data_IF_600400841899
#
_entry.id   IF_600400841899
#
_cell.length_a   1.000
_cell.length_b   1.000
_cell.length_c   1.000
_cell.angle_alpha   90.00
_cell.angle_beta   90.00
_cell.angle_gamma   90.00
#
_symmetry.space_group_name_H-M   'P 1'
#
loop_
_entity.id
_entity.type
_entity.pdbx_description
1 polymer ?
#
# COMPACT_ATOMS: atom_id res chain seq x y z
N UNK A 1 -70.56 27.41 28.76
CA UNK A 1 -69.68 26.55 29.49
C UNK A 1 -68.75 26.08 28.67
N UNK A 2 -67.21 26.10 28.81
CA UNK A 2 -66.47 26.08 28.65
C UNK A 2 -66.11 24.62 27.62
N UNK A 3 -65.02 24.76 26.98
CA UNK A 3 -63.78 24.18 26.85
C UNK A 3 -63.23 24.04 24.69
N UNK A 4 -62.13 24.59 24.93
CA UNK A 4 -61.12 24.47 23.58
C UNK A 4 -60.82 23.33 23.41
N UNK A 5 -59.84 22.93 22.74
CA UNK A 5 -58.64 22.30 22.41
C UNK A 5 -58.19 22.00 21.00
N UNK A 6 -57.34 23.20 21.12
CA UNK A 6 -56.26 23.44 20.56
C UNK A 6 -55.77 22.37 18.55
N UNK A 7 -55.41 22.54 17.81
CA UNK A 7 -54.38 22.37 17.25
C UNK A 7 -53.08 22.29 17.20
N UNK A 8 -52.12 21.79 17.43
CA UNK A 8 -50.70 21.88 17.17
C UNK A 8 -50.38 21.12 15.81
N UNK A 9 -48.89 21.90 14.85
CA UNK A 9 -48.61 21.00 14.01
C UNK A 9 -47.08 20.77 14.51
N UNK A 10 -46.95 19.73 13.44
CA UNK A 10 -45.81 19.53 13.21
C UNK A 10 -44.15 20.58 13.19
N UNK A 11 -43.04 20.35 14.16
CA UNK A 11 -42.33 21.17 13.98
C UNK A 11 -41.01 20.06 14.70
N UNK A 12 -40.34 19.08 14.76
CA UNK A 12 -39.16 18.02 15.05
C UNK A 12 -38.26 18.88 14.84
N UNK A 13 -37.26 19.60 15.83
CA UNK A 13 -36.23 20.10 15.58
C UNK A 13 -34.95 18.52 15.72
N UNK A 14 -34.44 18.15 14.98
CA UNK A 14 -33.17 17.20 15.58
C UNK A 14 -32.03 18.13 15.13
N UNK A 15 -31.56 18.01 16.75
CA UNK A 15 -30.10 18.80 16.69
C UNK A 15 -29.16 18.02 17.03
N UNK A 16 -28.47 18.01 15.64
CA UNK A 16 -27.40 17.20 15.04
C UNK A 16 -26.28 17.32 16.06
N UNK A 17 -25.85 16.47 16.68
CA UNK A 17 -24.27 15.77 17.48
C UNK A 17 -23.57 15.62 15.97
N UNK A 18 -22.65 16.54 15.68
CA UNK A 18 -21.32 16.43 15.09
C UNK A 18 -20.44 15.40 16.23
N UNK A 19 -20.69 14.17 15.73
CA UNK A 19 -19.63 12.78 15.52
C UNK A 19 -18.33 13.03 14.75
N UNK A 20 -17.27 13.23 15.83
CA UNK A 20 -15.89 13.35 15.03
C UNK A 20 -15.54 12.23 14.04
N UNK A 21 -14.93 12.34 13.23
CA UNK A 21 -14.58 11.24 12.32
C UNK A 21 -13.83 10.21 13.30
N UNK A 22 -14.50 9.00 12.98
CA UNK A 22 -13.44 7.80 13.40
C UNK A 22 -13.80 6.64 12.56
N UNK A 23 -12.24 5.68 12.06
CA UNK A 23 -12.20 4.96 11.72
C UNK A 23 -12.50 4.17 11.45
N UNK A 24 -13.27 3.23 10.46
CA UNK A 24 -14.21 1.68 10.53
C UNK A 24 -15.23 2.05 10.05
N UNK A 25 -15.84 1.91 9.16
CA UNK A 25 -16.95 1.10 8.91
C UNK A 25 -17.37 -0.12 9.54
N UNK A 26 -18.45 -0.57 9.76
CA UNK A 26 -19.05 -2.04 11.13
C UNK A 26 -18.16 -2.98 9.88
N UNK A 27 -17.26 -3.40 10.67
CA UNK A 27 -16.49 -4.76 9.95
C UNK A 27 -17.52 -5.93 10.59
N UNK A 28 -18.46 -7.05 9.58
CA UNK A 28 -18.67 -8.02 10.59
C UNK A 28 -17.91 -9.27 10.14
N UNK A 29 -17.87 -10.26 10.80
CA UNK A 29 -17.51 -11.64 10.94
C UNK A 29 -17.95 -12.68 10.70
N UNK A 30 -17.89 -13.44 9.40
CA UNK A 30 -18.85 -14.34 9.41
C UNK A 30 -17.78 -15.81 9.32
N UNK A 31 -18.36 -16.94 9.63
CA UNK A 31 -17.46 -18.57 9.47
C UNK A 31 -17.32 -18.70 8.36
N UNK A 32 -16.28 -19.69 7.56
CA UNK A 32 -16.46 -20.57 6.40
C UNK A 32 -17.47 -21.15 5.70
N UNK A 33 -18.22 -20.77 4.34
CA UNK A 33 -18.86 -21.12 3.98
C UNK A 33 -20.57 -20.12 4.34
N UNK A 34 -20.32 -19.57 4.96
CA UNK A 34 -21.23 -18.49 5.44
C UNK A 34 -21.33 -17.09 4.08
N UNK A 35 -22.52 -16.47 4.27
CA UNK A 35 -22.68 -15.83 2.96
C UNK A 35 -22.78 -14.13 4.26
N UNK A 36 -22.08 -13.26 4.03
CA UNK A 36 -22.15 -11.63 4.22
C UNK A 36 -23.57 -11.10 4.18
N UNK A 37 -24.04 -10.66 5.61
CA UNK A 37 -25.26 -9.65 6.24
C UNK A 37 -25.56 -9.34 4.07
N UNK A 38 -26.94 -8.94 4.19
CA UNK A 38 -27.76 -8.39 2.99
C UNK A 38 -26.78 -6.75 3.23
N UNK A 39 -26.86 -6.23 2.02
CA UNK A 39 -26.05 -5.07 1.99
C UNK A 39 -24.36 -4.70 2.07
N UNK A 40 -23.66 -5.79 2.66
CA UNK A 40 -22.21 -5.89 2.80
C UNK A 40 -21.71 -7.14 1.49
N UNK A 41 -20.29 -6.83 1.49
CA UNK A 41 -19.73 -7.55 0.83
C UNK A 41 -18.29 -8.35 1.78
N UNK A 42 -17.89 -9.00 1.08
CA UNK A 42 -16.40 -9.71 1.45
C UNK A 42 -15.49 -8.69 1.04
N UNK A 43 -14.93 -8.59 1.87
CA UNK A 43 -13.45 -7.33 1.20
C UNK A 43 -12.35 -8.19 1.80
N UNK A 44 -12.28 -9.32 2.53
CA UNK A 44 -11.39 -10.34 3.06
C UNK A 44 -12.02 -11.12 3.47
N UNK A 45 -11.08 -12.08 3.39
CA UNK A 45 -11.70 -13.81 3.75
C UNK A 45 -12.42 -13.91 5.72
N UNK A 46 -13.99 -14.28 5.86
CA UNK A 46 -14.46 -13.77 6.68
C UNK A 46 -14.88 -12.40 7.33
N UNK A 47 -14.80 -11.54 6.62
CA UNK A 47 -14.64 -10.39 6.87
C UNK A 47 -15.51 -9.32 5.76
N UNK A 48 -16.68 -9.35 6.57
CA UNK A 48 -17.87 -8.13 5.64
C UNK A 48 -17.94 -6.74 5.83
N UNK A 49 -18.06 -5.73 4.68
CA UNK A 49 -18.81 -4.53 5.30
C UNK A 49 -19.48 -3.77 4.14
N UNK A 50 -20.22 -2.55 4.58
CA UNK A 50 -20.72 -1.74 4.01
C UNK A 50 -20.23 -1.23 3.04
N UNK A 51 -20.68 -0.73 1.44
CA UNK A 51 -20.16 0.32 1.13
C UNK A 51 -20.49 1.71 1.58
N UNK A 52 -19.65 2.71 1.57
CA UNK A 52 -19.95 3.98 2.88
C UNK A 52 -20.94 4.70 1.65
N UNK A 53 -21.52 4.59 0.33
CA UNK A 53 -22.37 4.89 -0.37
C UNK A 53 -23.60 3.65 -1.09
N UNK A 54 -25.10 4.26 -1.18
CA UNK A 54 -25.54 3.56 -2.26
C UNK A 54 -25.08 2.58 -3.30
N UNK A 55 -24.73 1.29 -3.17
CA UNK A 55 -24.55 0.44 -4.34
C UNK A 55 -25.65 1.10 -5.53
N UNK A 56 -24.93 1.51 -6.45
CA UNK A 56 -25.61 1.20 -7.87
C UNK A 56 -26.09 0.41 -8.44
N UNK A 57 -27.29 0.73 -8.66
CA UNK A 57 -28.41 -0.54 -9.49
C UNK A 57 -27.70 -1.10 -10.75
N UNK A 58 -27.50 -2.39 -10.99
CA UNK A 58 -27.14 -3.44 -11.75
C UNK A 58 -27.26 -2.71 -13.22
N UNK A 59 -28.11 -1.87 -13.46
CA UNK A 59 -28.42 -1.71 -14.80
C UNK A 59 -27.42 -0.10 -14.84
N UNK A 60 -27.59 0.61 -13.60
CA UNK A 60 -26.84 1.92 -13.55
C UNK A 60 -25.32 1.62 -13.31
N UNK A 61 -24.30 0.55 -12.68
CA UNK A 61 -23.23 0.47 -12.48
C UNK A 61 -22.77 -0.34 -14.48
N UNK A 62 -22.30 1.01 -14.18
CA UNK A 62 -21.61 0.46 -16.72
C UNK A 62 -20.18 0.42 -15.93
N UNK A 63 -19.41 -0.42 -15.31
CA UNK A 63 -18.15 -0.46 -15.38
C UNK A 63 -17.26 -0.74 -16.78
N UNK A 64 -16.64 0.17 -17.31
CA UNK A 64 -15.63 -0.30 -18.50
C UNK A 64 -14.31 -1.62 -18.17
N UNK A 65 -14.76 -3.06 -18.23
CA UNK A 65 -13.66 -3.85 -17.59
C UNK A 65 -12.61 -3.23 -18.36
N UNK A 66 -11.39 -3.29 -17.56
CA UNK A 66 -10.35 -3.27 -18.15
C UNK A 66 -9.52 -4.48 -18.61
N UNK A 67 -10.02 -5.81 -17.81
CA UNK A 67 -9.13 -7.15 -18.64
C UNK A 67 -10.40 -8.06 -18.72
N UNK A 68 -10.48 -8.89 -19.92
CA UNK A 68 -11.03 -10.31 -19.97
C UNK A 68 -10.24 -10.96 -20.72
N UNK A 69 -9.53 -12.27 -20.38
CA UNK A 69 -8.67 -13.00 -20.81
C UNK A 69 -9.22 -14.82 -19.90
N UNK A 70 -8.57 -15.84 -20.88
CA UNK A 70 -9.00 -16.64 -20.62
C UNK A 70 -7.85 -17.17 -19.33
N UNK A 71 -8.24 -18.39 -18.20
CA UNK A 71 -7.25 -18.02 -17.11
C UNK A 71 -6.72 -19.55 -17.13
N UNK A 72 -5.70 -19.66 -17.04
CA UNK A 72 -4.74 -20.60 -16.93
C UNK A 72 -4.11 -20.82 -16.11
N UNK A 73 -4.70 -21.58 -14.41
CA UNK A 73 -4.31 -21.95 -13.45
C UNK A 73 -2.70 -22.45 -14.06
N UNK A 74 -1.47 -22.25 -12.98
CA UNK A 74 -0.62 -23.35 -12.76
C UNK A 74 0.12 -23.04 -11.74
N UNK A 75 -0.81 -24.01 -11.30
CA UNK A 75 -0.50 -23.83 -9.60
C UNK A 75 0.99 -24.10 -8.74
N UNK A 76 2.10 -24.01 -10.06
CA UNK A 76 3.43 -24.83 -9.77
C UNK A 76 4.23 -23.93 -10.57
N UNK A 77 5.28 -23.29 -10.15
CA UNK A 77 6.31 -22.41 -11.35
C UNK A 77 7.07 -24.18 -11.87
N UNK A 78 7.09 -24.38 -13.29
CA UNK A 78 7.98 -25.53 -14.47
C UNK A 78 9.66 -25.03 -13.85
N UNK A 79 9.79 -23.82 -13.62
CA UNK A 79 11.23 -23.93 -12.66
C UNK A 79 11.11 -22.62 -11.61
N UNK A 80 12.48 -23.24 -10.55
CA UNK A 80 12.23 -22.04 -9.42
C UNK A 80 12.10 -20.68 -9.75
N UNK A 81 11.47 -20.22 -8.97
CA UNK A 81 10.90 -18.44 -8.90
C UNK A 81 11.88 -18.03 -7.64
N UNK A 82 11.75 -16.73 -7.89
CA UNK A 82 12.23 -15.77 -6.96
C UNK A 82 10.90 -15.19 -6.82
N UNK A 83 9.98 -14.75 -5.38
CA UNK A 83 9.22 -13.86 -5.00
C UNK A 83 9.93 -12.55 -4.86
N UNK A 84 9.84 -11.50 -6.07
CA UNK A 84 10.72 -10.14 -5.95
C UNK A 84 9.57 -9.34 -4.99
N UNK A 85 8.12 -9.76 -4.64
CA UNK A 85 7.51 -8.16 -3.93
C UNK A 85 6.30 -8.84 -3.04
N UNK A 86 6.86 -9.36 -2.02
CA UNK A 86 6.48 -9.22 -0.45
C UNK A 86 6.57 -8.63 0.59
N UNK A 87 5.38 -8.73 1.65
CA UNK A 87 5.44 -8.16 2.69
C UNK A 87 5.77 -8.44 3.62
N UNK A 88 5.65 -10.23 4.03
CA UNK A 88 5.53 -10.50 4.97
C UNK A 88 6.52 -11.14 5.89
N UNK A 89 6.62 -10.27 6.79
CA UNK A 89 7.59 -10.80 8.18
C UNK A 89 7.37 -12.38 8.81
N UNK A 90 8.34 -12.44 8.14
CA UNK A 90 8.54 -14.18 8.81
C UNK A 90 9.17 -13.97 10.03
N UNK A 91 9.06 -15.06 11.16
CA UNK A 91 9.04 -15.14 12.39
C UNK A 91 8.88 -16.42 12.54
N UNK A 92 9.14 -16.78 14.19
CA UNK A 92 9.34 -18.64 14.47
C UNK A 92 8.01 -19.23 14.47
N UNK A 93 6.77 -18.59 14.41
CA UNK A 93 5.55 -18.66 14.62
C UNK A 93 5.08 -19.43 12.75
N UNK A 94 5.19 -18.61 12.12
CA UNK A 94 5.33 -18.87 10.42
C UNK A 94 6.22 -19.38 9.40
N UNK A 95 7.65 -19.82 9.68
CA UNK A 95 8.64 -19.90 9.00
C UNK A 95 8.62 -20.84 8.42
N UNK A 96 8.04 -21.77 9.50
CA UNK A 96 7.65 -23.56 8.88
C UNK A 96 6.90 -23.73 7.95
N UNK A 97 5.63 -22.89 8.22
CA UNK A 97 4.50 -23.20 7.07
C UNK A 97 4.96 -22.39 5.62
N UNK A 98 5.61 -21.48 5.69
CA UNK A 98 5.82 -20.66 4.74
C UNK A 98 7.08 -21.34 3.62
N UNK A 99 7.57 -21.91 4.33
CA UNK A 99 8.53 -23.06 3.01
C UNK A 99 8.03 -23.88 2.82
N UNK A 100 7.06 -24.67 3.55
CA UNK A 100 6.00 -25.85 3.00
C UNK A 100 5.60 -25.14 1.60
N UNK A 101 4.62 -24.11 1.86
CA UNK A 101 3.93 -23.02 0.96
C UNK A 101 4.74 -22.99 -0.76
N UNK A 102 5.81 -22.44 0.00
CA UNK A 102 7.00 -22.04 -1.30
C UNK A 102 7.34 -22.97 -1.64
N UNK A 103 7.64 -24.07 -1.08
CA UNK A 103 8.41 -25.37 -1.84
C UNK A 103 6.86 -26.29 -2.77
N UNK A 104 5.95 -26.28 -2.64
CA UNK A 104 4.60 -26.39 -3.07
C UNK A 104 4.36 -25.57 -4.71
N UNK A 105 4.86 -24.35 -3.91
CA UNK A 105 4.61 -23.28 -5.05
C UNK A 105 5.99 -23.77 -6.44
N UNK A 106 6.91 -24.14 -6.21
CA UNK A 106 8.75 -24.07 -6.86
C UNK A 106 9.24 -22.65 -6.39
N UNK A 107 8.59 -22.06 -5.16
CA UNK A 107 9.33 -21.21 -5.13
C UNK A 107 10.69 -20.92 -4.19
N UNK A 108 11.89 -20.51 -4.86
CA UNK A 108 13.05 -20.95 -3.99
C UNK A 108 13.47 -19.57 -3.16
N UNK A 109 12.88 -18.50 -3.48
CA UNK A 109 13.61 -17.20 -2.70
C UNK A 109 12.59 -16.13 -2.44
N UNK A 110 11.84 -15.86 -1.62
CA UNK A 110 11.41 -15.12 -0.79
C UNK A 110 11.57 -13.72 -0.81
N UNK A 111 11.46 -12.43 -1.13
CA UNK A 111 12.05 -11.06 -0.56
C UNK A 111 11.28 -10.56 -0.36
N UNK A 112 11.27 -10.41 0.82
CA UNK A 112 10.38 -9.28 2.05
C UNK A 112 11.09 -7.91 1.51
N UNK A 113 10.03 -6.94 1.53
CA UNK A 113 10.06 -5.68 0.97
C UNK A 113 9.93 -4.48 2.16
N UNK A 114 9.37 -5.63 3.46
CA UNK A 114 9.19 -4.73 4.84
C UNK A 114 10.73 -4.58 5.53
N UNK A 115 11.89 -3.84 5.35
CA UNK A 115 12.64 -4.43 6.21
C UNK A 115 12.95 -3.14 7.41
N UNK A 116 12.53 -2.16 7.12
CA UNK A 116 12.39 -1.14 7.82
C UNK A 116 13.45 -0.08 7.70
N UNK A 117 13.01 1.31 8.47
CA UNK A 117 14.26 2.30 8.23
C UNK A 117 15.21 2.19 9.12
N UNK A 118 15.16 1.72 10.62
CA UNK A 118 15.79 1.31 11.33
C UNK A 118 16.84 0.58 11.01
N UNK A 119 18.27 0.57 11.09
CA UNK A 119 19.18 -0.49 10.16
C UNK A 119 19.03 -1.28 10.89
N UNK A 120 18.88 -1.36 12.44
CA UNK A 120 18.38 -2.64 13.49
C UNK A 120 17.32 -3.46 13.42
N UNK A 121 16.21 -2.66 13.00
CA UNK A 121 15.22 -3.33 12.33
C UNK A 121 15.66 -4.64 11.59
N UNK A 122 16.36 -4.01 10.60
CA UNK A 122 17.00 -4.93 8.90
C UNK A 122 17.73 -5.51 9.93
N UNK A 123 18.51 -5.95 10.50
CA UNK A 123 19.50 -6.54 11.66
C UNK A 123 18.91 -7.40 11.78
N UNK A 124 18.12 -7.29 12.98
CA UNK A 124 17.22 -8.24 13.44
C UNK A 124 16.48 -9.71 12.51
N UNK A 125 15.89 -8.88 11.51
CA UNK A 125 15.10 -9.83 10.80
C UNK A 125 16.07 -10.72 9.56
N UNK A 126 17.17 -10.07 9.43
CA UNK A 126 18.13 -11.06 8.35
C UNK A 126 18.94 -11.95 9.69
N UNK A 127 19.32 -11.02 11.02
CA UNK A 127 20.07 -12.24 11.80
C UNK A 127 18.96 -13.43 12.21
N UNK A 128 17.82 -13.64 12.45
CA UNK A 128 16.70 -14.14 12.37
C UNK A 128 16.58 -15.36 11.08
N UNK A 129 16.38 -14.55 10.07
CA UNK A 129 16.58 -15.75 9.03
C UNK A 129 18.01 -16.69 9.11
N UNK A 130 19.20 -15.63 9.13
CA UNK A 130 20.30 -16.88 9.21
C UNK A 130 20.63 -17.46 10.36
N UNK A 131 19.97 -17.31 11.16
CA UNK A 131 19.99 -18.17 12.16
C UNK A 131 19.05 -19.50 12.11
N UNK A 132 17.96 -19.41 11.52
CA UNK A 132 16.83 -19.95 10.93
C UNK A 132 17.52 -21.60 10.11
N UNK A 133 16.92 -22.91 9.62
CA UNK A 133 16.96 -23.30 9.37
C UNK A 133 16.74 -23.28 7.83
N UNK A 134 16.19 -22.21 7.40
CA UNK A 134 16.09 -21.86 5.99
C UNK A 134 17.12 -20.58 5.65
N UNK A 135 18.24 -20.43 5.82
CA UNK A 135 19.11 -19.05 5.20
C UNK A 135 19.14 -18.34 3.95
N UNK A 136 18.49 -19.98 3.35
CA UNK A 136 18.69 -19.59 1.63
C UNK A 136 17.50 -19.13 0.73
N UNK A 137 16.19 -19.12 1.99
CA UNK A 137 14.62 -18.67 1.56
C UNK A 137 14.38 -17.80 1.67
N UNK A 138 14.51 -16.48 2.24
CA UNK A 138 14.33 -15.22 2.41
C UNK A 138 15.70 -13.91 2.25
N UNK A 139 15.26 -13.34 1.60
CA UNK A 139 15.94 -11.88 1.83
C UNK A 139 15.07 -10.63 1.85
N UNK A 140 16.02 -9.72 2.60
CA UNK A 140 15.21 -8.45 3.11
C UNK A 140 15.56 -7.55 2.53
N UNK A 141 14.54 -6.44 2.00
CA UNK A 141 14.82 -5.05 1.58
C UNK A 141 15.07 -4.34 2.10
N UNK A 142 15.80 -3.08 2.57
CA UNK A 142 16.00 -2.12 3.39
C UNK A 142 14.81 -0.27 3.28
N UNK A 143 14.20 -0.02 4.02
CA UNK A 143 13.45 1.29 3.69
C UNK A 143 14.01 2.41 3.67
N UNK A 144 13.36 3.76 3.67
CA UNK A 144 13.99 5.07 4.25
C UNK A 144 12.51 5.34 4.93
N UNK A 145 12.91 6.13 5.68
CA UNK A 145 11.81 7.30 6.31
C UNK A 145 11.70 8.76 5.53
N UNK A 146 10.32 9.14 4.86
CA UNK A 146 10.59 10.24 3.77
C UNK A 146 9.95 11.21 4.81
N UNK A 147 9.18 11.24 5.76
CA UNK A 147 8.66 12.37 6.23
C UNK A 147 9.52 13.56 6.62
N UNK A 148 9.84 14.82 6.28
CA UNK A 148 10.76 15.77 7.04
C UNK A 148 11.93 15.48 5.98
N UNK A 149 12.13 15.40 5.01
CA UNK A 149 13.49 14.94 4.18
C UNK A 149 13.90 15.86 3.73
N UNK A 150 13.33 17.26 4.23
CA UNK A 150 14.27 18.61 4.44
C UNK A 150 14.87 18.79 5.53
N UNK A 151 14.53 18.49 6.49
CA UNK A 151 15.16 18.56 7.63
C UNK A 151 16.36 18.54 8.03
N UNK A 152 17.03 19.79 8.81
CA UNK A 152 18.26 19.14 8.64
C UNK A 152 19.21 18.00 9.41
N UNK A 153 20.05 17.57 8.50
CA UNK A 153 21.22 16.32 8.57
C UNK A 153 20.32 15.36 8.50
N UNK A 154 18.62 15.48 7.28
CA UNK A 154 18.05 14.09 7.06
C UNK A 154 18.72 13.18 5.90
N UNK A 155 19.88 13.73 5.01
CA UNK A 155 20.25 13.07 3.92
C UNK A 155 21.06 12.01 4.05
N UNK A 156 21.92 12.92 5.35
CA UNK A 156 23.06 12.14 5.72
C UNK A 156 22.38 11.14 6.75
N UNK A 157 21.77 11.40 7.39
CA UNK A 157 20.69 9.81 8.33
C UNK A 157 20.58 9.02 7.50
N UNK A 158 20.01 9.33 6.41
CA UNK A 158 19.18 8.48 5.33
C UNK A 158 20.06 7.78 4.74
N UNK A 159 21.17 8.41 4.06
CA UNK A 159 22.26 7.19 3.98
C UNK A 159 23.09 6.59 4.89
N UNK A 160 23.64 6.90 6.18
CA UNK A 160 24.28 6.06 6.48
C UNK A 160 23.36 5.24 7.40
N UNK A 161 22.20 5.00 7.71
CA UNK A 161 20.87 4.43 7.47
C UNK A 161 21.04 3.07 7.00
N UNK A 162 20.75 3.18 5.61
CA UNK A 162 21.03 2.37 4.37
C UNK A 162 21.92 2.18 4.18
N UNK A 163 23.33 2.50 4.09
CA UNK A 163 24.43 1.92 4.17
C UNK A 163 24.63 0.93 5.37
N UNK A 164 24.39 1.55 6.75
CA UNK A 164 24.11 0.43 7.66
C UNK A 164 23.41 -0.74 7.56
N UNK A 165 22.00 -0.74 6.99
CA UNK A 165 21.13 -1.73 6.89
C UNK A 165 21.68 -2.81 5.16
N UNK A 166 22.58 -1.95 4.38
CA UNK A 166 23.00 -2.85 3.81
C UNK A 166 24.54 -4.10 4.08
N UNK A 167 25.23 -3.23 4.98
CA UNK A 167 26.15 -3.81 5.79
C UNK A 167 25.61 -5.26 6.87
N UNK A 168 24.35 -5.10 7.11
CA UNK A 168 23.38 -5.44 8.52
C UNK A 168 22.86 -7.05 7.23
N UNK A 169 22.83 -6.55 5.99
CA UNK A 169 22.73 -7.74 5.21
C UNK A 169 21.55 -7.71 4.21
N UNK A 170 20.69 -6.19 4.20
CA UNK A 170 19.66 -5.81 3.04
C UNK A 170 20.05 -5.78 1.81
N UNK A 171 19.31 -6.62 0.59
CA UNK A 171 20.24 -6.47 -0.45
C UNK A 171 19.41 -5.61 -0.93
N UNK A 172 18.91 -4.74 -1.03
CA UNK A 172 18.22 -4.02 -2.24
C UNK A 172 17.18 -2.70 -0.86
N UNK A 173 17.02 -1.73 -2.01
CA UNK A 173 16.00 -0.62 -1.26
C UNK A 173 14.36 -1.01 -1.67
N UNK A 174 12.84 -0.95 -0.95
CA UNK A 174 12.13 -0.46 -1.64
C UNK A 174 11.58 0.56 -1.06
N UNK A 175 10.84 1.67 -1.88
CA UNK A 175 10.18 2.55 -2.13
C UNK A 175 9.04 2.18 -1.99
N UNK A 176 7.84 2.66 -0.65
CA UNK A 176 6.77 2.45 -0.72
C UNK A 176 6.24 3.68 -1.15
N UNK A 177 4.55 3.81 -1.46
CA UNK A 177 3.73 4.62 -2.31
C UNK A 177 3.56 5.73 -1.17
N UNK A 178 4.20 6.03 0.15
CA UNK A 178 4.32 7.17 0.64
C UNK A 178 5.01 7.96 0.04
N UNK A 179 6.03 7.88 -0.63
CA UNK A 179 6.90 8.47 -1.02
C UNK A 179 6.29 9.40 -2.39
N UNK A 180 5.88 10.61 -2.78
CA UNK A 180 5.19 10.90 -3.89
C UNK A 180 3.19 10.90 -3.18
N UNK A 181 2.75 10.42 -2.49
CA UNK A 181 1.46 10.27 -2.16
C UNK A 181 1.32 11.40 -0.69
N UNK A 182 2.38 10.50 0.42
CA UNK A 182 1.70 10.59 2.00
C UNK A 182 2.38 11.38 2.58
N UNK A 183 3.90 10.94 2.18
CA UNK A 183 5.03 12.04 2.84
C UNK A 183 4.91 13.24 2.89
N UNK A 184 5.31 13.91 3.54
CA UNK A 184 5.85 15.62 3.70
C UNK A 184 7.05 15.98 3.78
N UNK A 185 6.99 17.45 3.23
CA UNK A 185 8.49 18.25 4.27
C UNK A 185 7.77 18.74 4.93
N UNK A 186 8.71 19.23 5.91
CA UNK A 186 9.21 19.57 7.36
C UNK A 186 7.42 21.19 7.42
N UNK A 187 7.73 21.90 6.08
CA UNK A 187 6.37 23.07 6.04
C UNK A 187 5.09 22.40 6.12
N UNK A 188 4.92 20.93 5.52
CA UNK A 188 3.67 20.35 5.18
C UNK A 188 3.61 20.16 3.78
N UNK A 189 3.96 20.81 2.57
CA UNK A 189 3.83 20.16 1.26
C UNK A 189 4.46 18.60 1.10
N UNK A 190 3.73 18.21 -0.13
CA UNK A 190 3.98 17.30 -0.40
C UNK A 190 5.21 16.99 -0.77
N UNK A 191 6.28 16.00 -0.76
CA UNK A 191 7.01 15.33 -1.07
C UNK A 191 7.18 14.53 -2.19
N UNK A 192 7.59 15.43 -3.23
CA UNK A 192 7.70 14.89 -4.83
C UNK A 192 8.68 13.72 -4.76
N UNK A 193 8.20 12.43 -5.58
CA UNK A 193 9.29 11.69 -6.02
C UNK A 193 10.25 12.12 -6.82
N UNK A 194 10.30 13.07 -7.62
CA UNK A 194 11.88 13.71 -8.55
C UNK A 194 12.86 14.68 -7.51
N UNK A 195 12.18 15.30 -6.16
CA UNK A 195 12.73 16.32 -5.15
C UNK A 195 14.33 15.92 -5.06
N UNK A 196 15.00 16.62 -5.13
CA UNK A 196 16.40 16.83 -5.34
C UNK A 196 17.04 16.49 -3.81
N UNK A 197 16.57 16.84 -2.60
CA UNK A 197 16.59 16.36 -1.48
C UNK A 197 16.90 14.35 -1.77
N UNK A 198 16.58 13.46 -1.88
CA UNK A 198 16.43 12.46 -2.51
C UNK A 198 17.86 11.81 -3.03
N UNK A 199 18.24 12.42 -3.99
CA UNK A 199 19.84 12.17 -4.66
C UNK A 199 20.73 11.46 -3.81
N UNK A 200 20.95 11.91 -2.95
CA UNK A 200 22.08 11.05 -2.00
C UNK A 200 21.86 9.96 -2.08
N UNK A 201 20.57 9.70 -1.45
CA UNK A 201 19.85 7.53 -1.26
C UNK A 201 19.86 7.37 -2.78
N UNK A 202 20.02 7.56 -3.80
CA UNK A 202 19.98 7.37 -5.13
C UNK A 202 21.56 7.29 -5.42
N UNK A 203 22.23 8.16 -5.33
CA UNK A 203 23.27 8.11 -5.74
C UNK A 203 24.33 6.80 -4.55
N UNK A 204 23.88 6.41 -3.37
CA UNK A 204 24.65 5.62 -2.50
C UNK A 204 24.26 4.55 -3.27
N UNK A 205 22.80 4.06 -3.87
CA UNK A 205 22.52 2.74 -4.12
C UNK A 205 23.01 2.38 -5.63
N UNK A 206 23.45 3.59 -6.17
CA UNK A 206 24.48 3.33 -7.62
C UNK A 206 25.57 3.03 -7.18
N UNK A 207 26.45 3.56 -6.36
CA UNK A 207 27.53 3.48 -5.73
C UNK A 207 27.69 1.69 -4.97
N UNK A 208 26.63 1.57 -4.40
CA UNK A 208 26.38 -0.11 -4.00
C UNK A 208 26.20 -1.32 -4.82
N UNK A 209 26.08 -0.63 -6.34
CA UNK A 209 25.09 -1.30 -7.07
C UNK A 209 23.97 -2.13 -6.23
N UNK A 210 23.15 -1.88 -5.76
CA UNK A 210 22.03 -2.67 -5.18
C UNK A 210 20.41 -1.84 -5.86
N UNK A 211 19.89 -3.10 -6.23
CA UNK A 211 18.66 -2.40 -6.68
C UNK A 211 17.48 -1.61 -5.77
N UNK A 212 17.01 -0.95 -6.35
CA UNK A 212 16.05 0.15 -6.08
C UNK A 212 14.36 -0.30 -6.58
N UNK A 213 13.66 -0.95 -5.55
CA UNK A 213 12.47 -1.40 -6.68
C UNK A 213 11.21 -0.34 -5.42
N UNK A 214 10.47 0.58 -6.54
CA UNK A 214 9.55 1.26 -6.38
C UNK A 214 8.48 1.06 -6.71
N UNK A 215 7.73 1.08 -6.02
CA UNK A 215 5.86 1.34 -6.05
C UNK A 215 6.07 2.94 -5.41
N UNK A 216 5.28 3.53 -6.32
CA UNK A 216 5.05 5.10 -6.80
C UNK A 216 3.59 4.96 -7.28
N UNK A 217 2.68 5.41 -6.48
CA UNK A 217 0.96 5.95 -6.73
C UNK A 217 0.00 4.17 -6.43
N UNK A 218 -0.52 4.26 -7.16
CA UNK A 218 -2.16 3.43 -6.72
C UNK A 218 -2.53 3.17 -8.37
N UNK A 219 -3.57 2.05 -8.34
CA UNK A 219 -4.51 1.91 -9.87
C UNK A 219 -5.07 3.54 -10.05
N UNK A 220 -4.61 3.39 -11.47
CA UNK A 220 -5.19 5.43 -11.92
C UNK A 220 -6.37 5.10 -11.54
N UNK A 221 -7.56 4.75 -11.69
CA UNK A 221 -9.12 4.97 -11.14
C UNK A 221 -9.14 5.22 -9.68
N UNK A 222 -8.64 4.87 -8.60
CA UNK A 222 -8.56 6.01 -7.64
C UNK A 222 -8.07 7.49 -7.56
N UNK A 223 -7.92 8.02 -9.18
CA UNK A 223 -7.66 9.24 -8.87
C UNK A 223 -8.60 9.69 -9.90
N UNK A 224 -9.35 9.10 -9.80
CA UNK A 224 -10.37 9.73 -10.81
C UNK A 224 -11.79 9.43 -9.85
N UNK A 225 -12.90 10.25 -10.18
CA UNK A 225 -14.59 10.47 -8.85
C UNK A 225 -14.95 9.44 -9.01
N UNK A 226 -14.87 8.77 -7.98
CA UNK A 226 -16.05 7.70 -7.52
C UNK A 226 -17.73 7.86 -8.15
N UNK A 227 -17.96 7.75 -9.40
CA UNK A 227 -18.96 8.06 -10.36
C UNK A 227 -19.44 6.20 -11.17
N UNK A 228 -20.50 6.31 -11.85
CA UNK A 228 -20.83 4.47 -11.97
C UNK A 228 -19.67 4.40 -13.21
N UNK A 229 -19.10 4.83 -14.34
CA UNK A 229 -17.74 4.52 -15.00
C UNK A 229 -16.55 4.35 -14.11
N UNK A 230 -16.12 4.47 -12.90
CA UNK A 230 -15.19 3.93 -12.07
C UNK A 230 -15.68 1.89 -11.94
N UNK A 231 -14.38 1.70 -12.46
CA UNK A 231 -14.33 0.06 -12.09
C UNK A 231 -13.95 -0.21 -10.67
N UNK A 232 -13.15 0.78 -9.96
CA UNK A 232 -12.85 0.50 -8.58
C UNK A 232 -13.69 0.91 -7.81
N UNK A 233 -15.14 1.56 -8.41
CA UNK A 233 -16.27 2.35 -7.33
C UNK A 233 -16.20 1.45 -6.09
N UNK A 234 -16.51 -0.08 -6.01
CA UNK A 234 -16.73 -0.85 -4.79
C UNK A 234 -15.16 -0.39 -4.15
N UNK A 235 -14.13 -1.11 -4.32
CA UNK A 235 -12.94 -0.71 -3.86
C UNK A 235 -12.85 0.68 -2.63
N UNK A 236 -13.82 1.59 -3.50
CA UNK A 236 -12.78 2.78 -3.18
C UNK A 236 -14.19 3.71 -2.21
N UNK A 237 -15.47 3.13 -2.55
CA UNK A 237 -17.02 2.82 -1.48
C UNK A 237 -16.40 2.05 -0.42
N UNK A 238 -15.42 1.18 -0.01
CA UNK A 238 -15.09 0.38 0.90
C UNK A 238 -13.92 1.30 2.07
N UNK A 239 -13.16 1.87 1.16
CA UNK A 239 -11.91 2.04 1.45
C UNK A 239 -11.33 3.55 1.14
N UNK A 240 -12.42 4.32 2.09
CA UNK A 240 -11.81 5.93 1.66
C UNK A 240 -10.91 6.49 1.84
N UNK A 241 -9.86 5.65 2.35
CA UNK A 241 -8.30 6.47 2.05
C UNK A 241 -7.18 5.79 1.26
N UNK A 242 -8.34 5.17 0.20
CA UNK A 242 -7.35 4.77 -1.46
C UNK A 242 -7.55 5.75 -2.21
N UNK A 243 -8.79 6.86 -2.19
CA UNK A 243 -9.51 8.20 -2.46
C UNK A 243 -7.83 8.99 -2.58
N UNK A 244 -7.46 9.28 -4.08
CA UNK A 244 -6.63 10.14 -4.27
C UNK A 244 -7.05 11.25 -5.02
N UNK A 245 -8.35 11.84 -5.36
CA UNK A 245 -8.69 12.59 -6.47
C UNK A 245 -9.36 13.53 -5.37
N UNK A 246 -9.24 13.85 -4.04
CA UNK A 246 -9.85 14.93 -3.71
C UNK A 246 -8.85 16.30 -4.28
N UNK A 247 -9.47 17.58 -2.90
CA UNK A 247 -8.29 19.00 -3.50
C UNK A 247 -7.31 18.80 -3.08
N UNK A 248 -6.18 18.96 -3.69
CA UNK A 248 -4.53 18.95 -3.06
C UNK A 248 -3.64 17.66 -3.03
N UNK A 249 -4.74 16.81 -3.70
CA UNK A 249 -3.80 15.67 -3.65
C UNK A 249 -3.24 15.29 -4.99
N UNK A 250 -2.22 14.88 -5.43
CA UNK A 250 -1.31 14.87 -7.06
C UNK A 250 -2.44 13.57 -7.84
N UNK A 251 -2.36 13.90 -9.27
CA UNK A 251 -2.81 13.05 -9.81
C UNK A 251 -2.16 11.82 -10.14
N UNK A 252 -2.67 10.95 -11.09
CA UNK A 252 -2.19 9.91 -11.49
C UNK A 252 -0.86 10.35 -12.63
N UNK A 253 -0.82 11.25 -13.42
CA UNK A 253 0.24 11.62 -13.95
C UNK A 253 1.19 12.27 -13.82
N UNK A 254 0.95 13.40 -12.51
CA UNK A 254 1.81 13.80 -12.06
C UNK A 254 2.84 12.47 -11.36
N UNK A 255 2.20 12.30 -10.33
CA UNK A 255 2.95 11.09 -9.66
C UNK A 255 4.03 10.15 -10.94
N UNK A 256 3.40 9.53 -12.20
CA UNK A 256 4.01 9.04 -13.38
C UNK A 256 5.38 10.03 -14.01
N UNK A 257 5.10 11.33 -14.24
CA UNK A 257 5.94 12.22 -14.40
C UNK A 257 7.40 12.10 -13.87
N UNK A 258 6.52 12.20 -12.17
CA UNK A 258 8.10 12.48 -11.27
C UNK A 258 8.51 11.61 -11.31
N UNK A 259 8.08 10.37 -11.42
CA UNK A 259 8.61 8.95 -11.19
C UNK A 259 9.77 9.22 -12.10
N UNK A 260 9.18 9.74 -13.77
CA UNK A 260 10.29 9.58 -15.03
C UNK A 260 11.31 10.02 -14.88
N UNK A 261 10.84 11.39 -14.10
CA UNK A 261 12.41 12.24 -14.21
C UNK A 261 13.45 12.01 -13.18
N UNK A 262 12.55 11.35 -11.93
CA UNK A 262 13.41 10.65 -11.13
C UNK A 262 14.81 9.77 -11.66
N UNK A 263 13.82 8.78 -11.91
CA UNK A 263 14.60 7.56 -13.31
C UNK A 263 15.84 8.49 -14.25
N UNK A 264 15.18 9.69 -15.13
CA UNK A 264 15.96 10.32 -15.73
C UNK A 264 17.20 10.87 -15.35
N UNK A 265 17.20 11.21 -13.89
CA UNK A 265 18.03 12.03 -13.21
C UNK A 265 19.27 10.64 -12.81
N UNK A 266 18.77 9.76 -12.56
CA UNK A 266 19.44 8.74 -11.81
C UNK A 266 19.88 7.49 -12.67
N UNK A 267 20.51 7.97 -13.84
CA UNK A 267 20.69 6.04 -14.90
C UNK A 267 21.59 5.51 -14.64
N UNK A 268 22.54 5.68 -13.31
CA UNK A 268 23.29 5.12 -12.55
C UNK A 268 22.32 3.78 -12.04
N UNK A 269 21.26 4.14 -11.48
CA UNK A 269 20.57 3.60 -10.68
C UNK A 269 19.61 2.28 -11.00
N UNK A 270 19.87 1.12 -10.52
CA UNK A 270 18.69 -0.10 -11.10
C UNK A 270 17.75 -0.08 -10.73
N UNK A 271 16.52 0.49 -11.19
CA UNK A 271 15.24 0.31 -11.05
C UNK A 271 14.43 -0.61 -11.69
N UNK A 272 13.64 -0.97 -10.46
CA UNK A 272 12.28 -1.96 -10.65
C UNK A 272 11.19 -1.40 -10.21
N UNK A 273 10.50 -0.86 -11.22
CA UNK A 273 8.97 -0.15 -11.26
C UNK A 273 8.36 -1.60 -10.23
N UNK A 274 6.59 -1.18 -9.70
CA UNK A 274 6.11 -2.20 -9.23
C UNK A 274 4.60 -1.84 -9.25
N UNK A 275 3.85 -2.48 -10.26
CA UNK A 275 2.63 -2.35 -10.74
C UNK A 275 2.33 -0.91 -11.36
N UNK A 276 3.63 -1.05 -12.53
CA UNK A 276 3.49 0.51 -13.72
C UNK A 276 1.89 0.31 -14.17
#
# INVERSE_FOLDING_TARGET
MFFSLLVIGLAGMLFGQRGQGGRGGNIVRIEPGEECPAGMTEFREGQCRPPEFPAPTIVDYRPRSTLVVEQHPAPRAKYPVIDSHNHTTINANNIEQMVREMDALNLRVLVNLSGGSDPNDVKEKVDFIRNSRYPDRFRVFANVDWNNADAPGWGERAVQNLEQAIKNGAIGLKIAKNLGLTARKSDGSRLHVDDPLLKPVWDLCARLDIPVIIHTGEPQEFFSPLDMHNERWLELALFADRRNYMPGQPTFQELMDERDRMYAANPKTRFIGAHF
#
